data_IF_920768784830
#
_entry.id   IF_920768784830
#
_cell.length_a   1.000
_cell.length_b   1.000
_cell.length_c   1.000
_cell.angle_alpha   90.00
_cell.angle_beta   90.00
_cell.angle_gamma   90.00
#
_symmetry.space_group_name_H-M   'P 1'
#
loop_
_entity.id
_entity.type
_entity.pdbx_description
1 polymer ?
#
# COMPACT_ATOMS: atom_id res chain seq x y z
N UNK A 1 -18.93 -26.34 4.78
CA UNK A 1 -18.91 -24.98 5.48
C UNK A 1 -19.85 -24.47 4.40
N UNK A 2 -20.99 -23.98 4.48
CA UNK A 2 -21.96 -23.27 4.05
C UNK A 2 -20.64 -21.65 3.16
N UNK A 3 -20.77 -21.38 2.15
CA UNK A 3 -20.14 -19.84 2.54
C UNK A 3 -20.43 -18.93 3.21
N UNK A 4 -21.71 -19.14 3.32
CA UNK A 4 -21.96 -17.76 4.24
C UNK A 4 -21.53 -17.77 5.64
N UNK A 5 -21.20 -18.91 6.27
CA UNK A 5 -20.68 -19.07 7.84
C UNK A 5 -19.14 -18.29 8.08
N UNK A 6 -18.65 -19.21 6.61
CA UNK A 6 -17.03 -18.92 5.97
C UNK A 6 -16.68 -16.71 6.12
N UNK A 7 -17.84 -16.34 5.37
CA UNK A 7 -17.89 -14.66 5.64
C UNK A 7 -18.37 -14.17 7.16
N UNK A 8 -19.09 -15.17 7.72
CA UNK A 8 -19.80 -14.42 9.03
C UNK A 8 -18.40 -14.44 10.07
N UNK A 9 -18.07 -15.55 10.19
CA UNK A 9 -16.22 -15.77 10.67
C UNK A 9 -15.19 -14.83 10.08
N UNK A 10 -14.75 -14.62 9.18
CA UNK A 10 -14.42 -13.66 8.67
C UNK A 10 -14.29 -12.58 8.94
N UNK A 11 -15.44 -11.82 9.08
CA UNK A 11 -16.02 -10.74 9.61
C UNK A 11 -16.20 -10.11 11.16
N UNK A 12 -16.15 -11.18 11.81
CA UNK A 12 -16.20 -11.07 13.51
C UNK A 12 -14.74 -11.37 13.68
N UNK A 13 -13.47 -12.17 12.99
CA UNK A 13 -12.42 -11.93 12.95
C UNK A 13 -11.44 -10.79 13.03
N UNK A 14 -11.71 -9.94 11.79
CA UNK A 14 -12.01 -8.46 11.58
C UNK A 14 -12.25 -7.66 12.22
N UNK A 15 -13.48 -7.93 12.67
CA UNK A 15 -14.11 -6.80 14.14
C UNK A 15 -12.76 -7.14 15.44
N UNK A 16 -12.99 -8.33 15.50
CA UNK A 16 -11.94 -8.56 16.90
C UNK A 16 -10.59 -8.11 16.53
N UNK A 17 -10.07 -7.80 15.28
CA UNK A 17 -8.19 -7.38 15.31
C UNK A 17 -8.60 -6.19 15.20
N UNK A 18 -9.69 -5.22 14.78
CA UNK A 18 -9.95 -4.13 15.05
C UNK A 18 -9.83 -3.59 16.77
N UNK A 19 -10.96 -3.72 17.46
CA UNK A 19 -11.42 -3.66 18.95
C UNK A 19 -9.48 -3.92 19.76
N UNK A 20 -8.96 -5.19 19.07
CA UNK A 20 -7.72 -5.34 20.04
C UNK A 20 -6.97 -3.87 19.37
N UNK A 21 -6.82 -3.32 18.14
CA UNK A 21 -5.83 -2.57 17.93
C UNK A 21 -6.17 -1.25 18.37
N UNK A 22 -7.62 -0.73 18.55
CA UNK A 22 -8.17 0.37 19.70
C UNK A 22 -8.17 0.23 20.61
N UNK A 23 -7.75 -0.99 21.22
CA UNK A 23 -7.60 -1.23 22.73
C UNK A 23 -6.08 -1.04 23.24
N UNK A 24 -5.04 -1.43 22.09
CA UNK A 24 -3.65 -1.36 22.50
C UNK A 24 -3.33 0.18 21.92
N UNK A 25 -3.75 0.90 20.76
CA UNK A 25 -3.69 2.11 20.60
C UNK A 25 -4.25 3.06 21.22
N UNK A 26 -5.68 3.22 22.36
CA UNK A 26 -5.85 3.88 23.71
C UNK A 26 -4.65 3.53 25.22
N UNK A 27 -4.41 2.55 25.06
CA UNK A 27 -3.30 2.06 26.36
C UNK A 27 -2.16 3.36 25.79
N UNK A 28 -1.74 2.82 24.43
CA UNK A 28 -0.02 3.38 24.56
C UNK A 28 -0.34 5.38 24.24
N UNK A 29 -1.36 5.61 23.88
CA UNK A 29 -2.03 7.37 24.21
C UNK A 29 -1.83 7.69 25.57
N UNK A 30 -2.24 7.03 26.38
CA UNK A 30 -2.35 7.15 27.95
C UNK A 30 -0.73 7.15 28.50
N UNK A 31 -0.12 6.32 28.27
CA UNK A 31 1.24 6.33 28.10
C UNK A 31 2.21 7.61 27.44
N UNK A 32 2.30 7.88 26.75
CA UNK A 32 2.47 9.39 26.27
C UNK A 32 1.81 10.01 26.93
N UNK A 33 0.78 10.54 27.13
CA UNK A 33 0.70 11.26 28.41
C UNK A 33 1.53 11.74 29.66
N UNK A 34 1.36 10.66 30.48
CA UNK A 34 2.48 10.21 31.26
C UNK A 34 3.66 10.65 31.01
N UNK A 35 4.56 10.59 29.61
CA UNK A 35 5.93 10.80 29.51
C UNK A 35 6.01 12.84 29.56
N UNK A 36 4.55 12.84 28.48
CA UNK A 36 4.62 14.11 28.53
C UNK A 36 4.62 15.11 29.51
N UNK A 37 3.56 14.32 31.05
CA UNK A 37 3.35 15.44 32.44
C UNK A 37 5.03 15.04 33.23
N UNK A 38 5.61 14.05 32.66
CA UNK A 38 6.85 13.74 33.44
C UNK A 38 8.01 15.11 32.83
N UNK A 39 8.05 15.72 32.19
CA UNK A 39 8.43 16.38 31.16
C UNK A 39 8.05 17.44 31.26
N UNK A 40 7.08 18.15 31.78
CA UNK A 40 6.48 19.16 31.68
C UNK A 40 7.05 20.01 32.77
N UNK A 41 7.42 19.86 34.19
CA UNK A 41 8.18 20.39 35.23
C UNK A 41 9.38 20.99 34.74
N UNK A 42 10.06 19.73 34.21
CA UNK A 42 11.22 20.08 33.81
C UNK A 42 11.65 21.37 32.47
N UNK A 43 11.16 20.95 32.18
CA UNK A 43 10.88 21.93 30.80
C UNK A 43 10.11 22.88 30.88
N UNK A 44 9.61 23.53 31.80
CA UNK A 44 8.76 25.03 32.37
C UNK A 44 7.50 25.30 31.76
N UNK A 45 6.76 23.68 31.03
CA UNK A 45 5.41 23.62 30.26
C UNK A 45 4.57 23.46 30.73
N UNK A 46 3.34 22.90 29.94
CA UNK A 46 1.95 22.44 30.34
C UNK A 46 1.69 21.59 29.50
N UNK A 47 0.81 20.38 29.80
CA UNK A 47 0.52 19.70 28.92
C UNK A 47 -0.90 20.30 28.38
N UNK A 48 -1.37 20.02 27.21
CA UNK A 48 -2.65 20.17 26.74
C UNK A 48 -2.96 19.03 25.89
N UNK A 49 -3.69 18.47 26.08
CA UNK A 49 -4.17 16.88 25.71
C UNK A 49 -2.80 15.99 25.05
N UNK A 50 -2.78 16.18 23.95
CA UNK A 50 -1.66 15.06 23.28
C UNK A 50 0.30 16.03 22.98
N UNK A 51 -0.07 16.84 23.30
CA UNK A 51 0.92 17.97 23.24
C UNK A 51 1.56 18.74 24.39
N UNK A 52 2.82 18.47 24.99
CA UNK A 52 3.56 19.79 25.73
C UNK A 52 4.02 21.01 25.27
N UNK A 53 2.79 22.19 25.72
CA UNK A 53 3.83 23.60 25.68
C UNK A 53 4.57 23.62 26.26
N UNK A 54 5.82 24.02 25.92
CA UNK A 54 6.78 24.72 26.46
C UNK A 54 7.96 25.89 26.18
N UNK A 55 8.33 26.62 27.13
CA UNK A 55 8.93 28.03 26.58
C UNK A 55 10.08 28.17 26.23
N UNK A 56 11.26 28.57 25.71
CA UNK A 56 12.45 28.36 24.99
C UNK A 56 13.19 30.21 25.55
N UNK A 57 13.45 30.64 26.23
CA UNK A 57 13.52 32.34 26.59
C UNK A 57 12.34 32.83 26.92
N UNK A 58 11.68 33.62 25.70
CA UNK A 58 9.93 33.76 25.27
C UNK A 58 9.44 33.07 24.66
N UNK A 59 9.53 32.40 23.32
CA UNK A 59 9.47 31.70 22.42
C UNK A 59 8.82 30.26 22.64
N UNK A 60 7.35 30.03 22.48
CA UNK A 60 6.32 28.92 23.24
C UNK A 60 6.89 27.92 21.42
N UNK A 61 7.26 26.50 22.00
CA UNK A 61 7.16 25.65 21.10
C UNK A 61 6.25 24.43 21.90
N UNK A 62 5.74 23.73 21.00
CA UNK A 62 5.06 22.35 21.50
C UNK A 62 5.73 21.29 20.97
N UNK A 63 5.94 20.78 22.23
CA UNK A 63 6.81 18.87 22.06
C UNK A 63 5.08 17.67 21.72
N UNK A 64 5.37 17.06 20.83
CA UNK A 64 4.09 16.26 20.76
C UNK A 64 4.99 14.59 20.14
N UNK A 65 4.37 13.47 21.09
CA UNK A 65 4.94 11.86 20.49
C UNK A 65 3.95 11.32 19.82
N UNK A 66 4.24 11.31 18.49
CA UNK A 66 3.55 10.31 17.78
C UNK A 66 4.11 8.93 17.56
N UNK A 67 3.14 8.20 17.14
CA UNK A 67 3.70 6.43 16.27
C UNK A 67 3.19 6.31 15.55
N UNK A 68 3.35 6.46 14.06
CA UNK A 68 2.93 6.25 12.81
C UNK A 68 2.87 4.11 12.09
N UNK A 69 1.86 3.70 13.01
CA UNK A 69 1.96 2.18 12.11
C UNK A 69 3.25 1.31 13.15
N UNK A 70 3.75 0.60 12.46
CA UNK A 70 4.81 0.08 12.64
C UNK A 70 6.36 0.94 12.80
N UNK A 71 6.15 1.91 12.13
CA UNK A 71 7.36 2.55 12.40
C UNK A 71 8.06 2.98 13.47
N UNK A 72 9.19 3.32 13.76
CA UNK A 72 9.78 3.92 15.04
C UNK A 72 8.48 5.00 15.83
N UNK A 73 9.03 5.34 17.03
CA UNK A 73 8.30 6.26 17.82
C UNK A 73 9.26 7.53 16.95
N UNK A 74 8.51 8.89 17.07
CA UNK A 74 8.68 9.86 16.58
C UNK A 74 8.44 11.09 18.02
N UNK A 75 9.40 11.84 18.17
CA UNK A 75 9.07 13.20 18.58
C UNK A 75 9.28 14.53 18.03
N UNK A 76 8.24 15.10 17.82
CA UNK A 76 8.03 16.47 17.27
C UNK A 76 8.08 17.74 17.84
N UNK A 77 9.01 18.43 18.27
CA UNK A 77 9.16 19.84 18.39
C UNK A 77 9.00 20.82 17.42
N UNK A 78 7.92 21.17 17.83
CA UNK A 78 7.00 22.79 16.70
C UNK A 78 7.40 23.72 17.49
N UNK A 79 8.09 24.37 16.28
CA UNK A 79 8.20 26.09 16.90
C UNK A 79 7.18 26.82 15.68
N UNK A 80 5.97 27.22 16.68
CA UNK A 80 4.71 27.95 15.61
C UNK A 80 5.34 29.18 14.50
N UNK A 81 4.79 29.49 13.78
CA UNK A 81 5.17 30.20 12.62
C UNK A 81 4.40 29.76 11.53
N UNK A 82 4.55 31.10 10.55
CA UNK A 82 3.99 30.70 8.82
C UNK A 82 4.61 31.06 7.87
N UNK A 83 5.63 29.80 7.75
CA UNK A 83 6.38 30.00 6.49
C UNK A 83 6.02 30.25 4.92
N UNK A 84 4.70 30.18 4.81
CA UNK A 84 4.05 30.49 3.11
C UNK A 84 4.21 29.48 2.54
N UNK A 85 4.88 28.54 2.48
CA UNK A 85 4.81 27.51 1.91
C UNK A 85 5.75 26.42 2.51
N UNK A 86 5.13 24.93 1.95
CA UNK A 86 5.71 23.81 2.76
C UNK A 86 7.08 23.24 2.07
N UNK A 87 8.02 23.04 3.02
CA UNK A 87 9.38 22.46 3.01
C UNK A 87 9.46 21.91 3.94
N UNK A 88 10.24 20.40 3.47
CA UNK A 88 10.30 19.44 4.25
C UNK A 88 12.30 18.35 3.61
N UNK A 89 12.63 18.86 4.70
CA UNK A 89 14.42 18.26 4.26
C UNK A 89 14.73 17.17 5.55
N UNK A 90 15.39 16.38 4.58
CA UNK A 90 14.94 14.99 4.95
C UNK A 90 16.73 14.49 4.59
N UNK A 91 17.19 13.37 5.38
CA UNK A 91 17.89 12.49 4.48
C UNK A 91 17.65 11.74 3.53
N UNK A 92 18.33 11.57 2.81
CA UNK A 92 17.66 11.08 1.17
C UNK A 92 18.09 9.92 1.66
N UNK A 93 16.87 8.70 0.65
CA UNK A 93 16.78 7.99 0.60
C UNK A 93 17.04 7.41 -0.99
N UNK A 94 17.46 5.85 -0.79
CA UNK A 94 17.34 5.57 -2.13
C UNK A 94 16.73 5.31 -3.25
N UNK A 95 15.24 5.63 -3.01
CA UNK A 95 13.66 5.90 -3.32
C UNK A 95 13.52 7.15 -3.74
N UNK A 96 14.35 7.76 -3.33
CA UNK A 96 14.56 9.37 -3.42
C UNK A 96 15.15 10.08 -4.60
N UNK A 97 16.46 8.98 -4.43
CA UNK A 97 16.93 9.45 -5.63
C UNK A 97 16.72 9.03 -7.15
N UNK A 98 16.11 7.15 -7.15
CA UNK A 98 15.52 6.98 -8.33
C UNK A 98 14.49 7.89 -8.74
N UNK A 99 13.74 8.19 -8.02
CA UNK A 99 12.55 9.50 -8.43
C UNK A 99 13.16 10.38 -9.19
N UNK A 100 14.19 11.11 -8.75
CA UNK A 100 14.72 12.07 -8.93
C UNK A 100 15.38 11.98 -10.62
N UNK A 101 16.00 10.55 -11.03
CA UNK A 101 16.18 9.98 -12.06
C UNK A 101 15.28 9.79 -12.95
N UNK A 102 14.28 9.24 -12.61
CA UNK A 102 13.52 9.26 -13.21
C UNK A 102 12.21 10.79 -13.90
N UNK A 103 12.63 11.93 -13.14
CA UNK A 103 11.84 12.80 -13.27
C UNK A 103 10.82 13.03 -13.01
N UNK A 104 10.29 11.61 -11.93
CA UNK A 104 9.26 12.16 -11.20
C UNK A 104 8.88 13.65 -9.94
N UNK A 105 10.57 13.81 -9.53
CA UNK A 105 10.49 14.81 -8.70
C UNK A 105 11.88 15.53 -9.34
N UNK A 106 12.02 16.77 -8.72
CA UNK A 106 13.02 17.61 -9.52
C UNK A 106 13.67 18.97 -8.04
N UNK A 107 14.87 18.32 -7.42
CA UNK A 107 15.70 19.08 -6.47
C UNK A 107 15.00 20.76 -6.57
N UNK A 108 14.99 21.46 -5.48
CA UNK A 108 15.08 22.80 -5.79
C UNK A 108 16.77 23.40 -6.08
N UNK A 109 16.67 24.49 -6.96
CA UNK A 109 18.17 24.70 -7.41
C UNK A 109 18.81 25.58 -6.64
N UNK A 110 19.87 24.78 -5.90
CA UNK A 110 20.45 25.21 -5.10
C UNK A 110 22.13 25.35 -4.74
N UNK A 111 23.00 26.62 -5.01
CA UNK A 111 24.26 26.25 -5.67
C UNK A 111 25.14 25.36 -4.78
N UNK A 112 25.17 24.83 -3.62
CA UNK A 112 25.36 23.51 -2.99
C UNK A 112 24.51 22.51 -3.37
N UNK A 113 25.13 21.51 -4.29
CA UNK A 113 24.93 20.12 -5.19
C UNK A 113 25.28 19.36 -3.66
N UNK A 114 25.95 19.46 -2.76
CA UNK A 114 26.48 17.95 -1.92
C UNK A 114 25.90 18.18 -1.20
N UNK A 115 25.09 19.24 -0.52
CA UNK A 115 23.85 19.09 0.68
C UNK A 115 23.16 18.07 0.08
N UNK A 116 22.41 18.56 -1.88
CA UNK A 116 21.76 17.82 -2.45
C UNK A 116 21.36 16.20 -2.29
N UNK A 117 22.95 15.87 -2.03
CA UNK A 117 23.20 14.78 -2.42
C UNK A 117 23.28 13.54 -1.32
N UNK A 118 22.90 14.57 0.12
CA UNK A 118 22.88 13.57 1.39
C UNK A 118 21.57 13.65 1.58
N UNK A 119 20.94 15.27 0.92
CA UNK A 119 19.54 15.20 1.93
C UNK A 119 18.67 15.41 0.75
N UNK A 120 17.54 14.78 0.67
CA UNK A 120 16.14 15.57 0.04
C UNK A 120 15.39 16.37 0.53
N UNK A 121 15.43 17.44 -0.74
CA UNK A 121 14.50 18.59 -0.39
C UNK A 121 13.15 18.55 -0.92
N UNK A 122 12.35 18.64 -0.05
CA UNK A 122 10.38 18.23 -0.52
C UNK A 122 9.83 20.19 -0.58
N UNK A 123 9.50 20.04 -1.25
CA UNK A 123 8.36 22.02 -1.12
C UNK A 123 7.62 21.53 -1.90
N UNK A 124 6.37 22.32 -1.97
CA UNK A 124 4.86 22.87 -3.19
C UNK A 124 5.64 23.88 -3.56
N UNK A 125 6.22 24.87 -3.25
CA UNK A 125 7.20 25.85 -4.41
C UNK A 125 8.67 25.42 -4.18
N UNK A 126 9.18 25.20 -5.25
CA UNK A 126 10.56 24.81 -5.25
C UNK A 126 11.45 26.28 -5.08
N UNK A 127 10.62 27.41 -5.86
CA UNK A 127 11.59 28.96 -5.29
C UNK A 127 11.64 29.16 -4.13
N UNK A 128 10.59 29.23 -3.50
CA UNK A 128 10.97 29.75 -2.09
C UNK A 128 11.66 28.48 -1.27
N UNK A 129 11.49 27.49 -1.88
CA UNK A 129 12.51 26.80 -0.98
C UNK A 129 14.26 26.71 -1.17
N UNK A 130 14.54 26.91 -2.61
CA UNK A 130 15.62 27.57 -3.08
C UNK A 130 15.64 28.47 -2.73
N UNK A 131 15.27 29.67 -2.33
CA UNK A 131 15.44 31.00 -1.46
C UNK A 131 15.73 30.86 -0.28
N UNK A 132 15.11 29.94 0.70
CA UNK A 132 15.74 29.96 1.88
C UNK A 132 16.95 29.08 2.15
N UNK A 133 17.33 28.28 0.74
CA UNK A 133 18.48 27.58 0.65
C UNK A 133 19.73 27.67 0.57
N UNK A 134 19.32 28.99 -1.10
CA UNK A 134 20.81 29.33 -1.01
C UNK A 134 21.96 30.45 -0.19
N UNK A 135 21.09 30.46 0.78
CA UNK A 135 21.32 31.42 2.12
C UNK A 135 22.54 30.43 3.45
N UNK A 136 23.65 30.77 2.79
CA UNK A 136 24.53 29.95 3.32
C UNK A 136 24.21 29.55 5.06
N UNK A 137 24.29 30.56 5.71
CA UNK A 137 23.94 30.73 7.21
C UNK A 137 22.79 29.86 7.46
N UNK A 138 21.50 29.89 6.73
CA UNK A 138 20.12 28.95 6.70
C UNK A 138 20.31 27.34 6.64
N UNK A 139 21.42 27.05 5.20
CA UNK A 139 21.86 25.54 5.08
C UNK A 139 23.06 25.00 6.40
N UNK A 140 23.62 25.84 6.64
CA UNK A 140 24.83 25.44 7.56
C UNK A 140 23.77 24.80 8.66
N UNK A 141 23.05 26.01 9.24
CA UNK A 141 22.24 26.04 10.09
C UNK A 141 21.14 24.12 10.25
N UNK A 142 20.37 24.27 9.35
CA UNK A 142 19.78 22.80 8.82
C UNK A 142 20.95 21.39 8.46
N UNK A 143 21.71 21.95 8.30
CA UNK A 143 22.97 20.38 8.04
C UNK A 143 23.06 20.71 9.83
N UNK A 144 23.55 21.15 10.10
CA UNK A 144 23.74 20.94 11.77
C UNK A 144 22.77 20.09 13.01
N UNK A 145 21.78 20.62 12.34
CA UNK A 145 20.40 19.78 12.79
C UNK A 145 20.97 18.57 12.32
N UNK A 146 20.58 18.27 10.99
CA UNK A 146 20.06 16.99 10.57
C UNK A 146 21.60 15.38 10.65
N UNK A 147 22.63 16.52 11.00
CA UNK A 147 23.87 15.31 11.59
C UNK A 147 23.31 14.85 12.79
N UNK A 148 22.86 15.50 13.69
CA UNK A 148 22.73 14.75 14.69
C UNK A 148 21.60 13.24 15.19
N UNK A 149 21.88 12.82 14.23
CA UNK A 149 20.69 11.43 13.80
C UNK A 149 19.51 12.23 13.90
N UNK A 150 19.26 13.17 13.53
CA UNK A 150 17.92 13.94 13.09
C UNK A 150 17.34 13.33 11.81
N UNK A 151 16.41 13.21 11.66
CA UNK A 151 16.18 12.68 9.84
C UNK A 151 15.00 13.61 9.30
N UNK A 152 14.65 14.40 9.73
CA UNK A 152 13.16 15.50 9.71
C UNK A 152 13.11 16.96 9.95
N UNK A 153 13.75 17.60 8.82
CA UNK A 153 13.23 19.31 9.19
C UNK A 153 12.00 19.54 8.15
N UNK A 154 10.94 20.51 8.99
CA UNK A 154 9.99 20.64 8.36
C UNK A 154 9.44 22.08 8.68
N UNK A 155 9.15 23.15 7.19
CA UNK A 155 8.38 24.47 6.92
C UNK A 155 6.56 23.93 6.83
N UNK A 156 6.16 24.69 7.61
CA UNK A 156 4.70 24.70 7.11
C UNK A 156 3.88 25.72 7.40
N UNK A 157 2.78 26.33 7.01
CA UNK A 157 1.91 27.53 7.94
C UNK A 157 1.45 27.21 8.79
N UNK A 158 1.58 26.18 9.88
CA UNK A 158 1.60 26.02 11.15
C UNK A 158 3.01 26.09 11.70
N UNK A 159 4.06 26.27 11.19
CA UNK A 159 5.24 26.73 11.77
C UNK A 159 6.60 25.90 11.66
N UNK A 160 7.53 25.66 12.10
CA UNK A 160 8.94 24.93 11.80
C UNK A 160 9.15 23.83 12.41
N UNK A 161 8.72 22.41 12.11
CA UNK A 161 8.48 21.16 13.10
C UNK A 161 10.31 20.17 12.89
N UNK A 162 10.38 19.61 13.95
CA UNK A 162 11.60 18.81 13.96
C UNK A 162 11.18 17.38 14.26
N UNK A 163 11.51 16.74 14.01
CA UNK A 163 10.86 15.34 13.90
C UNK A 163 12.55 14.10 13.85
N UNK A 164 12.27 13.78 15.41
CA UNK A 164 13.28 12.99 16.25
C UNK A 164 12.78 11.62 16.33
N UNK A 165 13.51 10.53 15.36
CA UNK A 165 13.48 9.20 15.59
C UNK A 165 13.47 8.84 17.03
N UNK A 166 12.85 7.77 17.10
CA UNK A 166 12.99 6.93 18.81
C UNK A 166 13.10 5.68 18.56
N UNK A 167 13.93 4.92 19.15
CA UNK A 167 14.08 3.42 19.18
C UNK A 167 12.73 2.43 19.13
N UNK A 168 11.54 3.28 20.44
CA UNK A 168 10.24 2.36 20.55
C UNK A 168 9.58 3.34 21.02
N UNK A 169 8.35 3.18 20.87
CA UNK A 169 7.47 3.80 22.20
C UNK A 169 7.59 3.38 23.99
N UNK A 170 8.28 2.17 23.73
CA UNK A 170 8.62 2.12 25.10
C UNK A 170 9.17 3.03 26.07
N UNK A 171 8.30 2.93 27.06
CA UNK A 171 8.66 4.70 28.02
C UNK A 171 9.87 4.86 28.23
N UNK A 172 10.73 3.68 28.37
CA UNK A 172 12.05 3.96 28.84
C UNK A 172 12.89 4.81 27.27
N UNK A 173 12.47 4.58 26.05
CA UNK A 173 13.09 5.25 25.01
C UNK A 173 12.50 6.54 24.52
N UNK A 174 11.21 6.56 25.49
CA UNK A 174 10.61 8.29 25.55
C UNK A 174 11.20 8.73 26.32
N UNK A 175 11.56 8.37 27.39
CA UNK A 175 12.21 9.18 28.45
C UNK A 175 13.84 9.21 28.42
N UNK A 176 14.37 8.57 27.47
CA UNK A 176 16.30 8.25 27.07
C UNK A 176 16.15 10.15 26.79
N UNK A 177 15.35 10.85 25.79
CA UNK A 177 14.90 11.97 25.84
C UNK A 177 15.88 12.57 26.94
N UNK A 178 16.65 13.37 27.47
CA UNK A 178 16.53 13.99 28.96
C UNK A 178 15.62 15.94 28.17
N UNK A 179 15.53 16.41 29.28
CA UNK A 179 14.98 17.88 29.35
C UNK A 179 15.82 18.46 28.72
N UNK A 180 17.35 18.30 29.09
CA UNK A 180 18.21 19.30 28.12
C UNK A 180 18.67 18.89 26.97
N UNK A 181 18.81 17.78 26.29
CA UNK A 181 18.42 17.22 25.08
C UNK A 181 17.68 17.89 24.17
N UNK A 182 16.15 17.84 24.42
CA UNK A 182 15.03 18.51 24.20
C UNK A 182 15.12 20.28 24.08
N UNK A 183 15.94 20.59 25.23
CA UNK A 183 16.35 22.43 24.92
C UNK A 183 17.11 22.37 24.01
N UNK A 184 18.26 21.53 24.00
CA UNK A 184 19.34 21.59 22.88
C UNK A 184 18.76 21.73 21.49
N UNK A 185 18.17 20.34 20.92
CA UNK A 185 17.13 20.82 19.86
C UNK A 185 16.49 21.68 19.58
N UNK A 186 15.38 22.01 20.66
CA UNK A 186 14.49 23.53 20.39
C UNK A 186 15.71 24.27 20.17
N UNK A 187 16.21 24.93 20.48
CA UNK A 187 17.33 25.96 20.26
C UNK A 187 18.10 25.78 19.29
N UNK A 188 18.33 25.09 18.60
CA UNK A 188 19.21 24.84 17.02
C UNK A 188 18.21 24.97 16.18
N UNK A 189 16.91 24.59 16.57
CA UNK A 189 15.60 24.46 15.16
C UNK A 189 15.01 26.03 15.36
N UNK A 190 14.91 26.90 16.91
CA UNK A 190 14.90 28.56 17.04
C UNK A 190 16.03 28.95 15.85
N UNK A 191 17.63 28.55 15.94
CA UNK A 191 18.85 29.43 15.02
C UNK A 191 18.26 29.06 13.61
N UNK A 192 18.15 27.99 13.17
CA UNK A 192 17.87 27.27 12.05
C UNK A 192 16.42 28.07 11.36
N UNK A 193 15.58 28.31 11.96
CA UNK A 193 14.25 28.52 11.49
C UNK A 193 14.44 30.20 11.61
N UNK A 194 15.37 31.18 12.90
CA UNK A 194 15.80 32.14 12.36
C UNK A 194 16.44 32.44 11.55
N UNK A 195 17.64 31.80 11.23
CA UNK A 195 18.02 31.87 9.63
C UNK A 195 17.25 31.56 8.67
N UNK A 196 16.39 30.73 8.31
CA UNK A 196 15.67 30.22 6.78
C UNK A 196 14.37 31.66 6.57
N UNK A 197 13.53 32.15 8.39
CA UNK A 197 12.56 32.64 8.02
C UNK A 197 12.80 34.15 8.17
N UNK A 198 13.76 34.89 8.71
CA UNK A 198 13.93 36.57 8.89
C UNK A 198 13.35 37.38 8.16
N UNK A 199 12.23 38.49 8.04
CA UNK A 199 11.14 37.85 8.99
C UNK A 199 10.00 38.05 7.79
N UNK A 200 9.34 37.20 7.70
CA UNK A 200 7.81 37.26 7.67
C UNK A 200 7.05 37.20 8.74
N UNK A 201 7.34 38.22 9.80
CA UNK A 201 6.90 38.61 10.81
C UNK A 201 5.09 39.01 10.55
N UNK A 202 4.31 38.05 10.36
CA UNK A 202 3.06 37.54 10.75
C UNK A 202 2.96 37.34 11.92
N UNK A 203 1.63 38.26 12.57
CA UNK A 203 1.24 37.78 13.82
C UNK A 203 0.59 36.20 14.01
N UNK A 204 0.70 35.42 14.99
CA UNK A 204 0.91 34.15 15.48
C UNK A 204 -0.84 33.76 15.22
N UNK A 205 -1.01 33.24 14.21
CA UNK A 205 -2.39 32.34 14.07
C UNK A 205 -2.64 31.43 14.78
N UNK A 206 -3.67 30.49 15.14
CA UNK A 206 -4.16 29.42 15.69
C UNK A 206 -3.32 28.30 15.38
N UNK A 207 -2.48 27.83 15.68
CA UNK A 207 -1.57 27.24 15.34
C UNK A 207 -2.46 25.40 15.61
N UNK A 208 -2.48 25.08 14.38
CA UNK A 208 -3.57 23.45 14.46
C UNK A 208 -2.39 22.64 14.93
N UNK A 209 -2.48 21.58 15.39
CA UNK A 209 -1.77 20.58 16.02
C UNK A 209 -1.35 19.89 14.71
N UNK A 210 0.33 19.80 14.93
CA UNK A 210 1.17 18.71 13.99
C UNK A 210 0.59 17.14 13.84
N UNK A 211 -0.10 16.96 12.76
CA UNK A 211 -0.65 15.72 12.09
C UNK A 211 0.45 15.22 11.54
N UNK A 212 1.06 13.93 12.21
CA UNK A 212 1.83 13.00 11.72
C UNK A 212 1.60 12.46 10.25
N UNK A 213 0.01 12.37 9.94
CA UNK A 213 -0.23 11.99 8.52
C UNK A 213 -0.13 12.63 7.21
N UNK A 214 0.82 14.12 7.84
CA UNK A 214 1.14 15.35 7.10
C UNK A 214 2.43 14.88 6.81
N UNK A 215 3.18 14.26 7.67
CA UNK A 215 4.77 13.53 6.98
C UNK A 215 4.38 12.59 6.29
N UNK A 216 3.42 11.57 5.91
CA UNK A 216 3.26 10.70 5.38
C UNK A 216 1.69 10.38 4.82
N UNK A 217 1.40 10.59 3.08
CA UNK A 217 -0.11 10.66 2.77
C UNK A 217 -1.04 10.62 3.92
N UNK A 218 -1.86 11.65 3.66
CA UNK A 218 -3.08 11.75 3.85
C UNK A 218 -3.89 10.14 3.91
N UNK A 219 -4.25 10.30 5.10
CA UNK A 219 -4.77 8.72 5.34
C UNK A 219 -5.90 8.31 4.36
N UNK A 220 -6.68 9.68 4.10
CA UNK A 220 -8.09 9.78 2.87
C UNK A 220 -7.08 8.96 2.15
N UNK A 221 -6.22 9.92 1.51
CA UNK A 221 -5.74 9.60 0.01
C UNK A 221 -4.87 8.01 -0.05
N UNK A 222 -3.96 7.69 1.26
CA UNK A 222 -3.53 6.75 0.52
C UNK A 222 -4.66 5.31 1.11
N UNK A 223 -5.87 5.31 1.64
CA UNK A 223 -6.97 4.67 1.79
C UNK A 223 -7.96 4.33 0.06
N UNK A 224 -8.03 5.71 0.29
CA UNK A 224 -8.71 5.62 -1.41
C UNK A 224 -7.39 4.76 -2.63
N UNK A 225 -6.98 5.08 -2.45
CA UNK A 225 -5.22 4.49 -3.33
C UNK A 225 -5.53 2.53 -2.98
N UNK A 226 -5.43 2.57 -2.13
CA UNK A 226 -5.57 0.92 -1.30
C UNK A 226 -6.60 0.27 -1.85
N UNK A 227 -7.61 0.87 -1.69
CA UNK A 227 -8.73 0.26 -1.88
C UNK A 227 -8.77 0.56 -3.76
N UNK A 228 -8.39 1.42 -4.65
CA UNK A 228 -8.50 1.37 -5.86
C UNK A 228 -7.42 0.19 -6.27
N UNK A 229 -6.52 -0.16 -5.99
CA UNK A 229 -5.65 -1.16 -6.35
C UNK A 229 -6.15 -2.83 -5.64
N UNK A 230 -6.71 -2.87 -4.47
CA UNK A 230 -6.93 -4.24 -3.70
C UNK A 230 -8.15 -4.35 -5.06
N UNK A 231 -9.88 -3.34 -4.79
CA UNK A 231 -10.69 -3.63 -5.36
C UNK A 231 -10.58 -4.66 -6.36
N UNK A 232 -9.95 -4.21 -7.86
CA UNK A 232 -10.22 -4.79 -8.64
C UNK A 232 -9.59 -5.88 -8.69
N UNK A 233 -8.58 -6.24 -7.48
CA UNK A 233 -7.62 -7.79 -7.71
C UNK A 233 -8.93 -8.31 -6.91
N UNK A 234 -9.60 -8.23 -6.12
CA UNK A 234 -10.37 -9.32 -5.38
C UNK A 234 -11.33 -9.55 -6.32
N UNK A 235 -12.19 -8.39 -7.11
CA UNK A 235 -12.90 -8.49 -7.96
C UNK A 235 -12.58 -9.53 -9.11
N UNK A 236 -11.43 -9.36 -9.63
CA UNK A 236 -10.75 -10.64 -10.94
C UNK A 236 -10.15 -11.67 -10.22
N UNK A 237 -10.34 -12.03 -8.28
CA UNK A 237 -9.84 -13.57 -8.22
C UNK A 237 -11.35 -13.99 -8.15
N UNK A 238 -12.33 -13.02 -7.74
CA UNK A 238 -13.84 -13.84 -7.78
C UNK A 238 -14.21 -13.94 -9.38
N UNK A 239 -14.61 -13.30 -10.24
CA UNK A 239 -14.23 -13.05 -11.51
C UNK A 239 -13.92 -15.11 -12.33
N UNK A 240 -12.50 -15.47 -11.51
CA UNK A 240 -11.65 -16.44 -11.71
C UNK A 240 -12.56 -17.83 -11.41
N UNK A 241 -12.65 -17.43 -10.37
CA UNK A 241 -13.24 -18.37 -9.23
C UNK A 241 -14.63 -19.08 -9.81
N UNK A 242 -15.62 -17.79 -10.31
CA UNK A 242 -16.99 -17.79 -10.66
C UNK A 242 -16.73 -18.50 -12.11
N UNK A 243 -15.47 -17.72 -13.55
CA UNK A 243 -15.01 -18.75 -14.94
C UNK A 243 -15.09 -20.27 -14.03
N UNK A 244 -14.02 -20.57 -13.62
CA UNK A 244 -13.35 -22.03 -13.33
C UNK A 244 -15.15 -22.48 -12.68
N UNK A 245 -16.04 -22.20 -12.23
CA UNK A 245 -17.06 -22.91 -11.77
C UNK A 245 -18.40 -22.93 -12.74
N UNK A 246 -18.28 -21.79 -13.06
CA UNK A 246 -19.46 -21.49 -14.48
C UNK A 246 -19.03 -22.80 -16.45
N UNK A 247 -17.85 -22.47 -16.26
CA UNK A 247 -17.03 -22.88 -17.40
C UNK A 247 -15.67 -23.62 -17.18
N UNK A 248 -16.27 -24.86 -16.32
CA UNK A 248 -14.99 -25.82 -16.52
C UNK A 248 -14.32 -25.88 -17.52
N UNK A 249 -12.86 -25.69 -17.75
CA UNK A 249 -12.02 -26.09 -18.87
C UNK A 249 -11.82 -27.41 -18.86
N UNK A 250 -12.14 -27.65 -20.53
CA UNK A 250 -11.52 -29.49 -20.56
C UNK A 250 -10.26 -29.59 -20.09
N UNK A 251 -9.30 -28.56 -20.68
CA UNK A 251 -7.64 -28.52 -20.64
C UNK A 251 -7.32 -27.40 -19.30
N UNK A 252 -7.56 -27.27 -17.99
CA UNK A 252 -6.75 -26.39 -17.29
C UNK A 252 -5.49 -25.93 -17.62
N UNK A 253 -5.07 -26.94 -17.58
CA UNK A 253 -3.28 -26.33 -17.79
C UNK A 253 -3.38 -25.32 -19.11
N UNK A 254 -3.94 -25.96 -21.07
CA UNK A 254 -3.96 -25.04 -21.75
C UNK A 254 -4.63 -24.08 -21.73
N UNK A 255 -6.18 -24.03 -20.95
CA UNK A 255 -6.69 -22.94 -20.68
C UNK A 255 -5.92 -21.67 -20.05
N UNK A 256 -5.25 -21.93 -19.31
CA UNK A 256 -4.34 -20.99 -18.22
C UNK A 256 -3.19 -20.16 -18.98
N UNK A 257 -2.63 -21.54 -19.69
CA UNK A 257 -1.58 -21.63 -20.61
C UNK A 257 -1.68 -20.12 -21.84
N UNK A 258 -3.28 -19.97 -21.80
CA UNK A 258 -3.52 -19.14 -23.10
C UNK A 258 -3.79 -18.08 -22.25
N UNK A 259 -4.66 -17.97 -21.17
CA UNK A 259 -4.63 -16.80 -20.58
C UNK A 259 -3.51 -16.19 -20.19
N UNK A 260 -2.61 -17.02 -20.07
CA UNK A 260 -1.28 -16.05 -19.33
C UNK A 260 -0.45 -15.15 -20.92
N UNK A 261 -0.74 -16.14 -22.05
CA UNK A 261 -0.14 -15.32 -23.32
C UNK A 261 -1.16 -14.32 -23.64
N UNK A 262 -2.23 -14.42 -23.77
CA UNK A 262 -3.36 -13.25 -24.03
C UNK A 262 -3.19 -12.35 -22.91
N UNK A 263 -3.12 -12.28 -21.67
CA UNK A 263 -2.74 -11.36 -20.70
C UNK A 263 -1.60 -10.38 -20.69
N UNK A 264 -0.40 -10.68 -21.32
CA UNK A 264 1.35 -10.10 -21.41
C UNK A 264 1.12 -9.21 -22.21
N UNK A 265 0.36 -9.14 -23.75
CA UNK A 265 0.60 -7.94 -24.37
C UNK A 265 -0.76 -6.41 -23.75
N UNK A 266 -1.97 -7.47 -23.57
CA UNK A 266 -3.34 -6.04 -22.75
C UNK A 266 -2.27 -5.68 -21.37
N UNK A 267 -2.06 -6.37 -20.75
CA UNK A 267 -0.80 -6.06 -19.65
C UNK A 267 0.15 -4.79 -19.74
N UNK A 268 1.29 -5.42 -20.75
CA UNK A 268 2.35 -4.12 -20.87
C UNK A 268 1.57 -3.18 -21.70
N UNK A 269 0.78 -3.15 -22.44
CA UNK A 269 -0.02 -1.76 -23.08
C UNK A 269 -0.80 -0.90 -21.65
N UNK A 270 -1.19 -1.55 -21.13
CA UNK A 270 -1.91 -0.92 -19.52
C UNK A 270 -0.98 -0.59 -18.73
N UNK A 271 0.34 -0.77 -18.49
CA UNK A 271 1.63 -0.57 -18.24
C UNK A 271 1.79 0.44 -18.70
N UNK A 272 2.38 0.45 -19.85
CA UNK A 272 3.08 1.89 -20.44
C UNK A 272 2.19 2.91 -20.48
N UNK A 273 0.46 2.83 -20.53
CA UNK A 273 -0.50 4.09 -20.91
C UNK A 273 -0.23 4.47 -19.12
N UNK A 274 -0.38 3.44 -18.16
CA UNK A 274 -0.19 3.64 -16.74
C UNK A 274 0.83 4.76 -16.51
N UNK A 275 2.02 4.25 -16.89
CA UNK A 275 3.43 4.96 -16.63
C UNK A 275 3.38 6.31 -16.96
N UNK A 276 2.74 6.26 -18.78
CA UNK A 276 3.01 7.70 -19.03
C UNK A 276 1.93 8.66 -18.17
N UNK A 277 0.40 8.04 -18.19
CA UNK A 277 -0.39 9.02 -17.54
C UNK A 277 -0.23 9.14 -16.11
N UNK A 278 0.24 8.17 -15.58
CA UNK A 278 1.06 8.24 -14.04
C UNK A 278 2.19 9.74 -14.06
N UNK A 279 3.00 10.09 -14.95
CA UNK A 279 3.93 10.62 -14.79
C UNK A 279 3.75 12.06 -15.25
N UNK A 280 2.41 11.96 -16.13
CA UNK A 280 1.73 13.30 -16.24
C UNK A 280 1.48 13.99 -14.89
N UNK A 281 0.33 12.90 -14.08
CA UNK A 281 -0.62 13.47 -12.83
C UNK A 281 0.77 13.54 -11.83
N UNK A 282 1.44 12.41 -11.48
CA UNK A 282 2.20 12.63 -10.61
C UNK A 282 3.64 13.41 -10.19
N UNK A 283 3.77 14.54 -11.44
CA UNK A 283 4.55 15.52 -11.55
C UNK A 283 4.13 16.78 -10.38
N UNK A 284 3.32 16.83 -10.04
CA UNK A 284 2.55 17.85 -9.22
C UNK A 284 2.53 17.86 -7.53
N UNK A 285 2.72 16.25 -7.30
CA UNK A 285 2.92 16.15 -5.80
C UNK A 285 4.17 15.72 -5.63
N UNK A 286 4.61 16.71 -4.32
CA UNK A 286 6.33 15.94 -4.02
C UNK A 286 6.60 15.11 -3.01
N UNK A 287 5.71 14.14 -2.58
CA UNK A 287 5.53 12.67 -2.48
C UNK A 287 5.08 11.83 -3.21
N UNK A 288 4.24 11.99 -4.69
CA UNK A 288 4.41 11.49 -5.64
C UNK A 288 4.80 10.13 -6.03
N UNK A 289 6.25 10.38 -5.89
CA UNK A 289 7.44 9.26 -6.26
C UNK A 289 7.38 7.87 -5.50
N UNK A 290 7.06 8.24 -4.10
CA UNK A 290 6.14 7.17 -3.77
C UNK A 290 5.00 6.30 -3.88
N UNK A 291 3.99 7.16 -4.01
CA UNK A 291 2.78 6.67 -4.82
C UNK A 291 2.58 5.96 -6.35
N UNK A 292 3.95 6.35 -6.42
CA UNK A 292 4.21 6.07 -8.32
C UNK A 292 4.72 4.57 -8.31
N UNK A 293 5.49 4.13 -7.38
CA UNK A 293 6.24 3.20 -7.19
C UNK A 293 5.64 2.16 -7.01
N UNK A 294 4.34 2.19 -5.58
CA UNK A 294 3.20 1.29 -5.16
C UNK A 294 2.41 0.96 -6.34
N UNK A 295 1.81 2.07 -7.24
CA UNK A 295 1.19 1.49 -7.99
C UNK A 295 1.75 0.74 -9.39
N UNK A 296 2.67 1.49 -10.02
CA UNK A 296 3.62 0.77 -10.27
C UNK A 296 4.48 -0.90 -10.61
N UNK A 297 4.12 -1.51 -9.03
CA UNK A 297 4.21 -2.38 -8.96
C UNK A 297 2.99 -2.89 -8.84
N UNK A 298 1.28 -2.82 -8.35
CA UNK A 298 0.45 -3.25 -8.33
C UNK A 298 -0.68 -3.03 -9.17
N UNK A 299 -0.28 -1.89 -10.04
CA UNK A 299 -1.43 -1.96 -11.35
C UNK A 299 -1.01 -2.83 -12.30
N UNK A 300 0.65 -3.55 -12.82
CA UNK A 300 0.50 -4.49 -13.43
C UNK A 300 0.02 -5.51 -13.37
N UNK A 301 0.04 -6.02 -11.99
CA UNK A 301 -0.63 -6.79 -11.18
C UNK A 301 -1.63 -7.08 -11.11
N UNK A 302 -2.53 -6.35 -10.87
CA UNK A 302 -4.05 -6.28 -11.13
C UNK A 302 -4.31 -6.04 -12.77
N UNK A 303 -3.90 -5.80 -13.59
CA UNK A 303 -4.16 -5.67 -14.78
C UNK A 303 -3.92 -7.24 -15.22
N UNK A 304 -3.02 -7.69 -15.11
CA UNK A 304 -2.36 -9.10 -15.31
C UNK A 304 -3.56 -9.92 -14.98
N UNK A 305 -3.65 -10.09 -13.81
CA UNK A 305 -4.92 -10.68 -13.31
C UNK A 305 -6.26 -10.90 -14.14
N UNK A 306 -6.75 -9.45 -14.20
CA UNK A 306 -8.07 -9.08 -14.57
C UNK A 306 -8.19 -9.56 -16.23
N UNK A 307 -6.40 -9.73 -16.73
CA UNK A 307 -6.71 -10.44 -18.27
C UNK A 307 -6.94 -11.25 -18.25
N UNK A 308 -6.32 -12.39 -17.10
CA UNK A 308 -6.85 -13.70 -16.96
C UNK A 308 -8.47 -14.13 -16.61
N UNK A 309 -8.43 -13.26 -15.89
CA UNK A 309 -9.63 -13.17 -15.00
C UNK A 309 -10.67 -13.53 -16.38
N UNK A 310 -10.61 -12.51 -16.92
CA UNK A 310 -11.56 -11.70 -17.83
C UNK A 310 -11.47 -13.00 -19.12
N UNK A 311 -10.35 -13.42 -19.48
CA UNK A 311 -10.22 -14.47 -20.92
C UNK A 311 -11.05 -15.25 -20.65
N UNK A 312 -10.54 -15.94 -18.93
CA UNK A 312 -11.26 -17.68 -18.63
C UNK A 312 -12.87 -17.16 -18.51
N UNK A 313 -13.49 -15.88 -18.03
CA UNK A 313 -14.83 -15.61 -18.03
C UNK A 313 -15.38 -15.19 -19.28
N UNK A 314 -14.64 -14.60 -20.93
CA UNK A 314 -15.78 -14.44 -21.65
C UNK A 314 -15.66 -15.75 -22.54
N UNK A 315 -14.43 -16.33 -22.42
CA UNK A 315 -14.17 -17.87 -23.28
C UNK A 315 -15.54 -18.71 -22.90
N UNK A 316 -16.19 -18.11 -21.87
CA UNK A 316 -17.67 -19.42 -21.69
C UNK A 316 -18.76 -18.63 -21.89
N UNK A 317 -18.85 -17.25 -21.39
CA UNK A 317 -19.68 -16.27 -20.97
C UNK A 317 -20.21 -16.00 -22.73
N UNK A 318 -19.06 -15.54 -23.87
CA UNK A 318 -19.13 -15.38 -24.90
C UNK A 318 -19.60 -16.54 -26.09
N UNK A 319 -19.42 -17.82 -25.24
CA UNK A 319 -19.37 -19.04 -26.42
C UNK A 319 -20.54 -19.13 -26.99
N UNK A 320 -20.77 -19.22 -28.07
CA UNK A 320 -21.98 -19.41 -29.26
C UNK A 320 -21.81 -20.83 -29.71
N UNK A 321 -21.24 -21.37 -29.77
CA UNK A 321 -21.01 -22.64 -30.52
C UNK A 321 -21.75 -23.60 -29.58
N UNK A 322 -22.66 -24.42 -30.77
CA UNK A 322 -23.42 -25.49 -30.29
C UNK A 322 -23.12 -26.22 -29.14
N UNK A 323 -23.62 -27.08 -28.21
CA UNK A 323 -22.90 -27.99 -27.68
C UNK A 323 -22.66 -29.73 -28.45
N UNK A 324 -21.40 -30.30 -28.37
CA UNK A 324 -21.22 -31.18 -28.99
C UNK A 324 -21.21 -32.45 -28.08
N UNK A 325 -22.16 -33.57 -28.04
CA UNK A 325 -21.34 -34.60 -27.20
C UNK A 325 -21.02 -35.97 -27.89
N UNK A 326 -19.98 -36.36 -26.67
CA UNK A 326 -19.43 -37.36 -26.88
C UNK A 326 -19.86 -38.20 -25.62
N UNK A 327 -19.75 -39.95 -26.49
CA UNK A 327 -19.70 -40.75 -25.53
C UNK A 327 -18.33 -40.87 -25.19
N UNK A 328 -18.18 -41.67 -24.10
CA UNK A 328 -16.49 -42.20 -24.05
C UNK A 328 -16.53 -43.29 -22.32
N UNK A 329 -15.61 -43.53 -22.32
CA UNK A 329 -15.39 -44.59 -20.95
C UNK A 329 -14.97 -43.82 -19.52
N UNK A 330 -15.27 -44.27 -18.26
CA UNK A 330 -14.46 -43.75 -17.43
C UNK A 330 -13.50 -45.33 -16.91
N UNK A 331 -11.80 -44.24 -17.33
CA UNK A 331 -10.75 -44.40 -17.39
C UNK A 331 -10.43 -44.73 -16.08
N UNK A 332 -10.28 -44.18 -15.08
CA UNK A 332 -10.33 -43.64 -13.87
C UNK A 332 -10.99 -42.59 -12.43
N UNK A 333 -10.58 -43.11 -11.59
CA UNK A 333 -11.16 -42.46 -10.48
C UNK A 333 -10.39 -42.20 -9.48
N UNK A 334 -10.12 -40.63 -8.88
CA UNK A 334 -9.07 -40.86 -7.66
C UNK A 334 -9.81 -39.35 -6.89
N UNK A 335 -9.68 -39.92 -5.33
CA UNK A 335 -9.74 -39.21 -4.41
C UNK A 335 -8.49 -38.44 -3.87
N UNK A 336 -8.07 -36.93 -3.70
CA UNK A 336 -7.32 -36.50 -3.15
C UNK A 336 -7.91 -36.11 -1.96
N UNK A 337 -6.95 -36.53 -1.06
CA UNK A 337 -6.96 -35.74 0.75
C UNK A 337 -6.31 -34.70 1.00
N UNK A 338 -6.98 -33.06 1.50
CA UNK A 338 -6.07 -32.52 1.77
C UNK A 338 -7.30 -31.82 3.30
N UNK A 339 -7.28 -30.69 3.17
CA UNK A 339 -8.48 -29.81 3.97
C UNK A 339 -9.94 -29.87 3.71
N UNK A 340 -10.05 -31.12 2.68
CA UNK A 340 -11.09 -31.58 2.32
C UNK A 340 -11.11 -33.30 1.60
N UNK A 341 -12.01 -33.90 1.11
CA UNK A 341 -11.55 -34.83 -0.20
C UNK A 341 -12.16 -34.24 -1.28
N UNK A 342 -11.53 -34.61 -2.34
CA UNK A 342 -11.73 -33.87 -4.10
C UNK A 342 -11.63 -34.96 -4.90
N UNK A 343 -12.81 -35.20 -5.33
CA UNK A 343 -13.15 -36.28 -6.04
C UNK A 343 -12.81 -35.91 -7.63
N UNK A 344 -12.22 -36.82 -8.52
CA UNK A 344 -11.36 -36.61 -9.31
C UNK A 344 -11.69 -37.75 -11.05
N UNK A 345 -12.53 -37.68 -12.21
CA UNK A 345 -13.24 -38.79 -12.38
C UNK A 345 -11.78 -38.32 -14.17
N UNK A 346 -11.46 -39.28 -14.55
CA UNK A 346 -10.28 -39.49 -15.77
C UNK A 346 -11.54 -40.04 -16.72
N UNK A 347 -11.67 -39.41 -18.18
CA UNK A 347 -12.16 -40.21 -18.76
C UNK A 347 -11.21 -40.68 -19.99
N UNK A 348 -11.33 -41.74 -21.06
CA UNK A 348 -10.97 -42.15 -21.67
C UNK A 348 -10.41 -41.45 -23.24
N UNK A 349 -9.71 -41.19 -23.76
CA UNK A 349 -9.46 -40.34 -24.62
C UNK A 349 -10.17 -40.83 -26.01
N UNK A 350 -11.45 -39.05 -26.47
CA UNK A 350 -12.21 -39.46 -27.07
C UNK A 350 -11.78 -38.41 -28.76
N UNK A 351 -12.13 -38.46 -30.01
CA UNK A 351 -12.09 -37.80 -30.73
C UNK A 351 -10.71 -36.82 -30.93
N UNK A 352 -10.00 -37.23 -31.53
CA UNK A 352 -8.65 -37.11 -31.77
C UNK A 352 -8.08 -36.06 -29.58
N UNK A 353 -8.13 -36.37 -29.12
CA UNK A 353 -7.45 -35.80 -27.85
C UNK A 353 -6.77 -36.94 -27.19
N UNK A 354 -5.17 -36.19 -27.30
CA UNK A 354 -4.33 -37.44 -26.81
C UNK A 354 -4.68 -37.34 -25.37
N UNK A 355 -4.56 -38.62 -24.72
CA UNK A 355 -4.34 -38.52 -23.27
C UNK A 355 -5.77 -38.55 -22.51
N UNK A 356 -5.71 -38.80 -20.98
CA UNK A 356 -7.14 -39.15 -20.35
C UNK A 356 -7.18 -37.73 -19.46
N UNK A 357 -8.57 -37.32 -20.02
CA UNK A 357 -8.97 -36.38 -19.64
C UNK A 357 -9.77 -36.13 -18.45
N UNK A 358 -9.18 -35.14 -17.58
CA UNK A 358 -9.52 -35.26 -16.01
C UNK A 358 -10.12 -33.93 -15.24
N UNK A 359 -11.29 -34.21 -14.70
CA UNK A 359 -12.13 -33.30 -14.45
C UNK A 359 -12.59 -33.54 -12.80
N UNK A 360 -13.38 -32.39 -11.97
CA UNK A 360 -13.45 -32.33 -10.81
C UNK A 360 -14.99 -33.10 -10.53
N UNK A 361 -15.29 -33.85 -9.85
CA UNK A 361 -16.95 -33.95 -9.68
C UNK A 361 -17.21 -34.01 -8.50
N UNK A 362 -18.31 -34.04 -8.14
CA UNK A 362 -19.07 -33.62 -6.80
C UNK A 362 -18.78 -35.36 -6.42
N UNK A 363 -18.94 -35.67 -4.95
CA UNK A 363 -18.57 -36.90 -4.49
C UNK A 363 -19.93 -37.95 -4.82
N UNK A 364 -21.20 -37.39 -4.98
CA UNK A 364 -22.52 -38.08 -5.06
C UNK A 364 -22.10 -38.51 -6.74
N UNK A 365 -21.30 -37.61 -7.16
CA UNK A 365 -21.02 -38.37 -8.66
C UNK A 365 -20.33 -39.12 -8.77
N UNK A 366 -19.34 -38.83 -7.97
CA UNK A 366 -18.14 -39.77 -8.06
C UNK A 366 -18.41 -41.20 -7.35
N UNK A 367 -19.35 -41.61 -6.67
CA UNK A 367 -20.01 -42.87 -5.81
C UNK A 367 -21.04 -43.52 -7.20
N UNK A 368 -21.64 -42.52 -7.85
CA UNK A 368 -22.69 -42.86 -9.15
C UNK A 368 -22.01 -43.16 -10.71
N UNK A 369 -20.67 -43.75 -10.51
CA UNK A 369 -19.68 -43.92 -11.60
C UNK A 369 -18.53 -44.91 -11.66
N UNK A 370 -18.88 -46.00 -12.59
CA UNK A 370 -17.49 -47.27 -12.08
C UNK A 370 -16.87 -47.11 -13.34
N UNK A 371 -15.38 -47.41 -13.26
CA UNK A 371 -14.52 -47.64 -14.04
C UNK A 371 -15.00 -48.69 -15.26
N UNK A 372 -14.92 -48.24 -16.27
CA UNK A 372 -14.91 -48.50 -17.61
C UNK A 372 -16.76 -48.21 -18.31
N UNK A 373 -17.27 -47.64 -17.53
CA UNK A 373 -18.54 -46.97 -17.63
C UNK A 373 -18.69 -46.15 -18.52
N UNK A 374 -19.67 -46.29 -19.11
CA UNK A 374 -19.92 -45.05 -20.84
C UNK A 374 -21.06 -44.34 -20.64
N UNK A 375 -19.84 -43.17 -20.59
CA UNK A 375 -20.72 -41.69 -20.07
C UNK A 375 -20.71 -40.85 -21.32
N UNK A 376 -21.71 -40.08 -21.27
CA UNK A 376 -21.72 -39.17 -22.46
C UNK A 376 -21.64 -37.62 -21.80
N UNK A 377 -20.84 -36.92 -22.42
CA UNK A 377 -20.78 -35.73 -22.02
C UNK A 377 -20.38 -34.25 -23.17
N UNK A 378 -21.21 -33.02 -22.71
CA UNK A 378 -21.60 -32.10 -23.60
C UNK A 378 -19.95 -30.97 -23.44
N UNK A 379 -19.71 -30.65 -24.54
CA UNK A 379 -18.18 -30.01 -24.88
C UNK A 379 -18.83 -28.59 -25.93
N UNK A 380 -18.66 -27.39 -25.49
CA UNK A 380 -18.26 -26.46 -26.02
C UNK A 380 -17.02 -26.09 -26.60
N UNK A 381 -16.50 -25.76 -27.37
CA UNK A 381 -15.38 -25.10 -28.04
C UNK A 381 -14.57 -23.51 -27.41
N UNK A 382 -15.47 -23.03 -26.53
CA UNK A 382 -15.21 -21.42 -26.52
C UNK A 382 -14.76 -20.93 -27.00
N UNK A 383 -15.07 -19.05 -26.69
CA UNK A 383 -15.18 -18.00 -27.73
C UNK A 383 -13.65 -17.47 -28.13
N UNK A 384 -12.09 -18.78 -27.50
CA UNK A 384 -10.67 -18.48 -27.33
C UNK A 384 -10.79 -19.22 -27.60
N UNK A 385 -11.22 -20.40 -28.36
CA UNK A 385 -10.86 -22.21 -28.61
C UNK A 385 -11.07 -22.61 -27.77
N UNK A 386 -10.94 -22.52 -26.43
CA UNK A 386 -10.74 -23.12 -25.40
C UNK A 386 -11.82 -24.26 -25.23
N UNK A 387 -12.32 -25.46 -25.04
CA UNK A 387 -12.85 -26.15 -24.82
C UNK A 387 -13.61 -26.19 -23.43
N UNK A 388 -14.62 -26.00 -22.67
CA UNK A 388 -15.77 -26.37 -21.77
C UNK A 388 -16.70 -27.33 -21.73
N UNK A 389 -16.63 -27.88 -20.33
CA UNK A 389 -17.77 -28.52 -19.96
C UNK A 389 -19.32 -27.94 -20.00
N UNK A 390 -19.93 -28.33 -20.91
CA UNK A 390 -21.44 -27.38 -20.74
C UNK A 390 -22.42 -28.70 -20.46
N UNK A 391 -22.07 -29.74 -19.95
CA UNK A 391 -23.03 -30.48 -19.34
C UNK A 391 -22.20 -31.70 -18.59
N UNK A 392 -22.35 -31.65 -17.60
CA UNK A 392 -21.33 -32.48 -16.76
C UNK A 392 -21.80 -34.48 -17.32
N UNK A 393 -21.48 -35.12 -16.94
CA UNK A 393 -20.98 -36.33 -17.72
C UNK A 393 -22.30 -37.00 -16.98
N UNK A 394 -22.96 -38.42 -17.85
CA UNK A 394 -24.07 -38.64 -17.62
C UNK A 394 -23.71 -39.95 -17.99
N UNK A 395 -24.19 -41.08 -17.28
CA UNK A 395 -24.54 -42.90 -17.71
C UNK A 395 -24.71 -42.48 -19.03
N UNK A 396 -24.13 -43.06 -19.86
CA UNK A 396 -24.91 -43.32 -21.29
C UNK A 396 -26.13 -44.92 -20.83
N UNK A 397 -27.07 -44.55 -21.01
CA UNK A 397 -28.05 -45.87 -21.31
C UNK A 397 -27.55 -46.98 -22.39
#
# INVERSE_FOLDING_TARGET
MQPLTLILLLSLFVCFIIAISVIAYQKQQKRLVKVLESLAGPLSGAVQGKCLIARLEETPYKLQFAKQGKGPALAVITIPGNAGFIMAVRKRMFLDSWGERLGLTSPPDIPDKDFLKDHYVHADNLEKAAQVLWRQDALNAIRGLLETKMHYLRLDETGASLVIPLASMAEKDLLALTPGEIRGKAAKLFAAVGAALQPARNPVGEVKPFSASALFFDKKQSMIMAMATSLPLIVSLILMILAKKMYTPLSGQAMMSGAFRFSIMPTVIGVLLFLFAGRLWFRKTPESHRLFMVFSLLIPMTFFMACIAGFMFTNGALDSSPAVFYTTEVAGKKVYHGKGAHYSLSLAPWSGKKGDVRFSISEKQYEQFEIGQKVTLGVRSGMWGYEWVSSPPIAAQ
#
